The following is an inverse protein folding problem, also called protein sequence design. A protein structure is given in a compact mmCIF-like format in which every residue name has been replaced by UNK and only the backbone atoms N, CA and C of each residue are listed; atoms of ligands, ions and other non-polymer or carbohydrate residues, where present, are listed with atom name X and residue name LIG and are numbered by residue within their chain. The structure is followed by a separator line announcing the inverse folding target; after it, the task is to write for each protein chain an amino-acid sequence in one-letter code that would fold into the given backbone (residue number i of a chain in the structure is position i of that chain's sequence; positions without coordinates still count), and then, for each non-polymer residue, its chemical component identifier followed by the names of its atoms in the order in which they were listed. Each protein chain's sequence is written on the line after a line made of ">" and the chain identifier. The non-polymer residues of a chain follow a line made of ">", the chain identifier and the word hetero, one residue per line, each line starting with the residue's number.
data_IF_682473053497
#
_entry.id   IF_682473053497
#
_cell.length_a   1.000
_cell.length_b   1.000
_cell.length_c   1.000
_cell.angle_alpha   90.00
_cell.angle_beta   90.00
_cell.angle_gamma   90.00
#
_symmetry.space_group_name_H-M   'P 1'
#
loop_
_entity.id
_entity.type
_entity.pdbx_description
1 polymer ?
#
# COMPACT_ATOMS: atom_id res chain seq x y z
N UNK A 1 -35.76 -15.87 -4.70
CA UNK A 1 -34.84 -16.21 -6.11
C UNK A 1 -33.25 -16.15 -6.11
N UNK A 2 -32.84 -16.83 -6.53
CA UNK A 2 -31.12 -17.07 -6.33
C UNK A 2 -30.87 -15.74 -7.39
N UNK A 3 -30.26 -14.72 -6.81
CA UNK A 3 -29.85 -14.30 -8.14
C UNK A 3 -28.53 -14.55 -8.57
N UNK A 4 -28.23 -15.88 -9.34
CA UNK A 4 -26.59 -15.91 -9.82
C UNK A 4 -26.02 -14.82 -10.40
N UNK A 5 -24.37 -14.89 -9.96
CA UNK A 5 -23.77 -14.25 -10.59
C UNK A 5 -23.58 -14.05 -12.10
N UNK A 6 -23.76 -12.55 -12.73
CA UNK A 6 -23.22 -12.41 -14.24
C UNK A 6 -22.03 -13.47 -14.72
N UNK A 7 -21.04 -13.53 -13.78
CA UNK A 7 -20.20 -14.10 -14.15
C UNK A 7 -20.04 -15.62 -14.59
N UNK A 8 -20.68 -16.13 -13.90
CA UNK A 8 -21.42 -17.79 -14.20
C UNK A 8 -21.95 -17.83 -15.00
N UNK A 9 -22.60 -17.16 -15.84
CA UNK A 9 -23.42 -17.16 -16.88
C UNK A 9 -22.59 -16.79 -18.11
N UNK A 10 -21.60 -15.62 -18.05
CA UNK A 10 -21.19 -15.62 -18.77
C UNK A 10 -19.32 -15.81 -18.94
N UNK A 11 -18.79 -16.85 -18.24
CA UNK A 11 -17.29 -17.07 -18.08
C UNK A 11 -16.88 -17.11 -18.91
N UNK A 12 -17.07 -17.70 -19.76
CA UNK A 12 -16.20 -18.19 -21.31
C UNK A 12 -16.21 -16.50 -22.36
N UNK A 13 -17.25 -15.59 -21.82
CA UNK A 13 -17.16 -14.63 -22.03
C UNK A 13 -16.26 -13.47 -21.94
N UNK A 14 -16.41 -13.59 -20.54
CA UNK A 14 -15.89 -12.69 -19.76
C UNK A 14 -13.93 -13.07 -20.12
N UNK A 15 -13.42 -14.70 -20.12
CA UNK A 15 -12.50 -14.74 -19.77
C UNK A 15 -11.26 -14.74 -21.06
N UNK A 16 -12.82 -14.71 -22.45
CA UNK A 16 -12.05 -13.83 -23.65
C UNK A 16 -11.73 -12.66 -23.92
N UNK A 17 -12.16 -11.87 -23.31
CA UNK A 17 -11.85 -10.51 -23.19
C UNK A 17 -10.81 -9.90 -22.23
N UNK A 18 -9.90 -11.03 -21.35
CA UNK A 18 -8.47 -10.50 -20.26
C UNK A 18 -7.61 -11.53 -21.22
N UNK A 19 -6.62 -10.69 -21.22
CA UNK A 19 -5.05 -10.80 -21.59
C UNK A 19 -4.07 -10.79 -20.61
N UNK A 20 -2.97 -11.29 -20.97
CA UNK A 20 -1.80 -11.55 -20.22
C UNK A 20 -1.88 -11.84 -18.33
N UNK A 21 -1.36 -10.99 -17.57
CA UNK A 21 -1.65 -11.17 -16.33
C UNK A 21 -3.15 -10.94 -15.60
N UNK A 22 -3.50 -10.18 -16.26
CA UNK A 22 -5.17 -10.02 -15.96
C UNK A 22 -6.17 -11.70 -16.56
N UNK A 23 -5.79 -12.47 -17.16
CA UNK A 23 -6.38 -13.59 -17.51
C UNK A 23 -5.19 -14.33 -16.37
N UNK A 24 -4.43 -14.25 -16.50
CA UNK A 24 -3.90 -15.45 -15.41
C UNK A 24 -4.31 -15.28 -14.14
N UNK A 25 -4.39 -13.70 -13.80
CA UNK A 25 -5.39 -13.46 -12.42
C UNK A 25 -6.77 -14.08 -12.28
N UNK A 26 -7.26 -14.21 -13.38
CA UNK A 26 -8.87 -14.67 -13.43
C UNK A 26 -8.80 -15.91 -13.09
N UNK A 27 -7.91 -16.41 -13.56
CA UNK A 27 -8.06 -18.07 -13.97
C UNK A 27 -8.19 -18.75 -12.76
N UNK A 28 -6.64 -18.08 -12.09
CA UNK A 28 -6.22 -18.77 -11.16
C UNK A 28 -7.06 -18.73 -9.41
N UNK A 29 -7.74 -17.16 -9.79
CA UNK A 29 -7.77 -16.89 -8.25
C UNK A 29 -9.25 -15.89 -8.22
N UNK A 30 -8.99 -14.90 -9.25
CA UNK A 30 -9.82 -13.72 -9.85
C UNK A 30 -11.86 -14.30 -9.89
N UNK A 31 -11.73 -14.80 -10.22
CA UNK A 31 -13.22 -15.96 -10.55
C UNK A 31 -13.97 -15.65 -9.37
N UNK A 32 -13.53 -16.88 -8.05
CA UNK A 32 -13.49 -17.05 -7.01
C UNK A 32 -13.79 -15.73 -6.16
N UNK A 33 -12.99 -14.93 -6.27
CA UNK A 33 -12.55 -13.69 -5.18
C UNK A 33 -14.04 -12.75 -6.02
N UNK A 34 -14.90 -12.63 -6.99
CA UNK A 34 -15.36 -11.30 -7.36
C UNK A 34 -17.00 -12.47 -7.91
N UNK A 35 -17.17 -13.37 -8.03
CA UNK A 35 -18.21 -14.40 -8.53
C UNK A 35 -19.66 -13.96 -7.59
N UNK A 36 -19.17 -14.09 -6.09
CA UNK A 36 -20.59 -13.82 -5.30
C UNK A 36 -20.47 -12.29 -5.13
N UNK A 37 -19.94 -11.53 -5.82
CA UNK A 37 -19.98 -10.43 -5.43
C UNK A 37 -20.48 -9.61 -7.10
N UNK A 38 -20.52 -10.18 -7.77
CA UNK A 38 -20.66 -9.74 -9.05
C UNK A 38 -22.25 -10.56 -9.78
N UNK A 39 -23.26 -9.76 -9.01
CA UNK A 39 -24.14 -9.84 -9.25
C UNK A 39 -25.44 -8.93 -10.54
N UNK A 40 -24.77 -8.12 -10.20
CA UNK A 40 -25.07 -7.48 -11.61
C UNK A 40 -23.45 -6.30 -12.45
N UNK A 41 -23.34 -6.02 -13.27
CA UNK A 41 -22.36 -5.13 -13.91
C UNK A 41 -21.79 -4.45 -12.95
N UNK A 42 -22.95 -3.39 -11.89
CA UNK A 42 -22.21 -2.08 -11.54
C UNK A 42 -21.55 -2.98 -10.28
N UNK A 43 -22.20 -4.11 -9.49
CA UNK A 43 -21.24 -4.77 -8.49
C UNK A 43 -19.85 -5.40 -8.73
N UNK A 44 -20.29 -6.05 -10.12
CA UNK A 44 -18.50 -6.73 -10.89
C UNK A 44 -17.43 -5.40 -10.69
N UNK A 45 -18.16 -4.17 -11.52
CA UNK A 45 -17.24 -3.18 -11.81
C UNK A 45 -16.60 -2.78 -10.14
N UNK A 46 -17.27 -2.88 -9.14
CA UNK A 46 -17.15 -2.56 -8.17
C UNK A 46 -15.85 -3.51 -7.21
N UNK A 47 -16.15 -4.88 -7.57
CA UNK A 47 -15.75 -5.83 -6.89
C UNK A 47 -14.08 -5.83 -7.56
N UNK A 48 -14.19 -5.17 -9.06
CA UNK A 48 -13.22 -5.66 -9.88
C UNK A 48 -12.36 -4.15 -9.04
N UNK A 49 -12.60 -3.15 -9.08
CA UNK A 49 -11.90 -1.67 -8.62
C UNK A 49 -11.44 -1.96 -7.11
N UNK A 50 -12.07 -2.80 -6.40
CA UNK A 50 -11.83 -3.12 -5.02
C UNK A 50 -10.28 -4.16 -5.40
N UNK A 51 -10.27 -4.90 -6.28
CA UNK A 51 -9.29 -5.88 -6.69
C UNK A 51 -8.09 -4.95 -6.53
N UNK A 52 -8.51 -3.88 -8.09
CA UNK A 52 -7.65 -3.30 -8.50
C UNK A 52 -7.33 -1.98 -8.52
N UNK A 53 -7.37 -1.63 -7.59
CA UNK A 53 -7.43 -0.22 -7.07
C UNK A 53 -6.71 0.65 -8.08
N UNK A 54 -7.50 1.78 -9.22
CA UNK A 54 -6.56 2.69 -9.89
C UNK A 54 -5.65 3.87 -9.05
N UNK A 55 -4.08 3.02 -8.50
CA UNK A 55 -3.71 4.51 -8.08
C UNK A 55 -3.01 5.03 -9.25
N UNK A 56 -3.46 6.67 -9.20
CA UNK A 56 -2.24 7.27 -10.30
C UNK A 56 -0.78 7.32 -9.78
N UNK A 57 -0.41 6.87 -10.53
CA UNK A 57 1.73 7.18 -10.91
C UNK A 57 1.72 6.31 -10.10
N UNK A 58 1.33 5.21 -9.72
CA UNK A 58 1.72 3.91 -8.98
C UNK A 58 2.94 3.56 -8.67
N UNK A 59 3.80 3.38 -10.12
CA UNK A 59 5.05 3.06 -10.54
C UNK A 59 5.65 3.22 -9.65
N UNK A 60 6.05 5.37 -9.98
CA UNK A 60 6.20 6.40 -9.40
C UNK A 60 6.21 6.38 -7.63
N UNK A 61 5.28 6.42 -7.17
CA UNK A 61 4.92 5.90 -5.64
C UNK A 61 5.82 4.95 -5.14
N UNK A 62 5.85 3.64 -5.65
CA UNK A 62 6.00 2.66 -5.18
C UNK A 62 7.68 2.54 -5.68
N UNK A 63 8.38 3.25 -6.67
CA UNK A 63 9.86 3.84 -6.73
C UNK A 63 10.13 4.66 -5.34
N UNK A 64 9.42 5.97 -5.02
CA UNK A 64 9.55 6.74 -3.87
C UNK A 64 9.70 5.79 -2.32
N UNK A 65 8.69 5.15 -2.06
CA UNK A 65 8.44 4.42 -0.83
C UNK A 65 9.74 3.29 -0.95
N UNK A 66 10.48 2.41 -1.66
CA UNK A 66 10.81 1.36 -1.97
C UNK A 66 12.38 1.62 -1.64
N UNK A 67 12.65 2.90 -2.62
CA UNK A 67 14.06 3.54 -3.06
C UNK A 67 14.42 5.36 -2.84
N UNK A 68 13.98 5.74 -1.82
CA UNK A 68 14.07 6.94 -1.32
C UNK A 68 14.57 6.91 0.06
N UNK A 69 15.53 7.47 0.34
CA UNK A 69 15.88 7.65 1.91
C UNK A 69 15.61 9.44 1.88
N UNK A 70 16.28 9.70 3.78
CA UNK A 70 15.79 11.03 3.86
C UNK A 70 16.85 11.81 3.70
N UNK A 71 16.83 13.19 2.62
CA UNK A 71 17.77 14.05 2.56
C UNK A 71 18.19 14.54 3.69
N UNK A 72 19.31 14.91 3.71
CA UNK A 72 19.85 16.25 4.71
C UNK A 72 19.32 17.70 5.38
N UNK A 73 18.58 18.04 4.16
CA UNK A 73 18.05 19.01 4.34
C UNK A 73 16.01 18.72 4.90
N UNK A 74 15.92 17.94 4.58
CA UNK A 74 14.91 17.25 4.62
C UNK A 74 14.49 16.73 6.42
N UNK A 75 13.49 17.70 6.61
CA UNK A 75 13.04 17.40 8.25
C UNK A 75 12.47 16.16 8.31
N UNK A 76 12.97 15.54 9.11
CA UNK A 76 12.67 13.94 9.39
C UNK A 76 11.20 13.72 9.14
N UNK A 77 10.14 14.24 10.22
CA UNK A 77 8.90 14.03 10.26
C UNK A 77 8.21 14.54 8.79
N UNK A 78 8.55 14.84 8.04
CA UNK A 78 8.32 15.52 6.63
C UNK A 78 8.13 13.99 5.91
N UNK A 79 9.74 13.18 5.82
CA UNK A 79 9.71 12.35 4.84
C UNK A 79 9.10 10.99 5.65
N UNK A 80 8.88 10.57 6.66
CA UNK A 80 8.07 9.71 7.76
C UNK A 80 6.68 10.26 7.04
N UNK A 81 5.99 11.01 6.88
CA UNK A 81 4.91 11.53 6.92
C UNK A 81 4.68 11.03 5.31
N UNK A 82 5.35 11.49 4.42
CA UNK A 82 5.24 10.87 2.99
C UNK A 82 5.52 9.34 2.90
N UNK A 83 6.18 8.98 3.59
CA UNK A 83 6.24 7.40 3.15
C UNK A 83 5.14 6.83 3.80
N UNK A 84 4.56 7.06 5.11
CA UNK A 84 3.12 6.54 5.45
C UNK A 84 1.97 6.93 4.65
N UNK A 85 1.95 8.30 4.12
CA UNK A 85 0.67 8.16 3.37
C UNK A 85 1.03 7.69 1.95
N UNK A 86 2.18 7.25 1.47
CA UNK A 86 1.87 6.71 0.25
C UNK A 86 2.16 5.15 0.43
N UNK A 87 1.98 4.50 1.70
CA UNK A 87 2.09 3.14 1.78
C UNK A 87 0.34 3.16 2.02
N UNK A 88 -0.06 3.80 2.48
CA UNK A 88 -1.73 3.81 2.35
C UNK A 88 -2.10 4.43 1.23
N UNK A 89 -1.95 5.18 0.17
CA UNK A 89 -2.58 5.05 -1.09
C UNK A 89 -2.29 4.30 -1.86
N UNK A 90 -0.94 3.23 -1.73
CA UNK A 90 -0.83 2.13 -2.45
C UNK A 90 -1.59 0.60 -1.87
N UNK A 91 -1.74 0.88 -0.51
CA UNK A 91 -2.61 0.16 0.40
C UNK A 91 -1.56 -1.13 -0.30
N UNK A 92 -0.55 -0.97 0.74
CA UNK A 92 0.65 -2.19 0.77
C UNK A 92 0.48 -2.67 1.38
N UNK A 93 0.37 -4.64 1.22
CA UNK A 93 0.01 -5.43 2.61
C UNK A 93 1.32 -4.88 3.43
N UNK A 94 1.37 -4.68 4.43
CA UNK A 94 2.67 -4.45 5.49
C UNK A 94 1.99 -4.19 6.72
N UNK A 95 2.57 -5.15 7.38
CA UNK A 95 2.21 -4.69 8.90
C UNK A 95 2.89 -3.42 9.49
N UNK A 96 2.26 -3.02 10.72
CA UNK A 96 3.29 -1.77 11.13
C UNK A 96 4.22 -1.84 11.58
N UNK A 97 4.81 -2.67 11.99
CA UNK A 97 6.10 -3.12 12.32
C UNK A 97 7.06 -3.39 11.25
N UNK A 98 6.89 -3.77 10.52
CA UNK A 98 7.35 -3.69 9.08
C UNK A 98 7.66 -2.56 8.35
N UNK A 99 6.41 -1.53 8.77
CA UNK A 99 6.27 -0.08 7.30
C UNK A 99 7.58 0.67 8.26
N UNK A 100 7.30 0.35 9.97
CA UNK A 100 8.24 1.37 11.11
C UNK A 100 9.67 0.74 10.27
N UNK A 101 10.30 -0.33 10.47
CA UNK A 101 11.58 -1.29 9.71
C UNK A 101 12.18 -0.41 8.61
N UNK A 102 10.89 -0.28 8.00
CA UNK A 102 10.82 0.30 6.39
C UNK A 102 11.44 1.71 5.95
N UNK A 103 10.49 2.31 7.33
CA UNK A 103 10.60 3.63 7.26
C UNK A 103 11.87 4.06 8.03
N UNK A 104 12.27 3.86 8.68
CA UNK A 104 13.73 3.76 9.60
C UNK A 104 15.11 3.52 9.27
N UNK A 105 14.71 2.46 8.34
CA UNK A 105 16.39 2.01 7.84
C UNK A 105 16.34 3.29 6.51
N UNK A 106 15.84 4.18 6.28
CA UNK A 106 16.11 5.20 5.78
C UNK A 106 15.63 5.97 5.95
N UNK A 107 16.40 6.97 6.91
CA UNK A 107 16.51 8.12 7.83
C UNK A 107 17.42 8.26 8.13
N UNK A 108 18.09 9.23 8.34
CA UNK A 108 19.73 9.82 8.15
C UNK A 108 20.22 9.15 8.83
N UNK A 109 21.67 8.51 9.30
CA UNK A 109 22.06 7.61 10.24
C UNK A 109 22.13 8.61 11.58
N UNK A 110 22.04 9.63 12.11
CA UNK A 110 22.21 10.44 13.28
C UNK A 110 20.66 10.21 13.95
N UNK A 111 19.57 10.05 13.18
CA UNK A 111 18.07 9.76 13.28
C UNK A 111 17.83 8.41 13.64
N UNK A 112 18.35 7.45 12.63
CA UNK A 112 18.36 6.31 12.51
C UNK A 112 19.04 5.41 13.74
N UNK A 113 20.03 5.78 14.63
CA UNK A 113 20.64 5.73 15.87
C UNK A 113 19.59 6.06 17.23
N UNK A 114 19.53 6.87 16.92
CA UNK A 114 18.37 7.75 17.80
C UNK A 114 17.35 6.93 18.16
N UNK A 115 16.92 6.91 16.94
CA UNK A 115 15.30 5.70 16.98
C UNK A 115 15.42 4.45 17.50
N UNK A 116 16.48 3.88 16.96
CA UNK A 116 16.94 2.22 16.93
C UNK A 116 16.96 2.17 18.45
N UNK A 117 17.87 2.82 19.23
CA UNK A 117 18.17 2.99 20.78
C UNK A 117 16.46 2.87 20.95
N UNK A 118 15.59 3.37 20.69
CA UNK A 118 14.19 3.36 21.46
C UNK A 118 12.82 2.65 20.91
N UNK A 119 13.31 2.20 20.03
CA UNK A 119 12.57 1.18 19.62
C UNK A 119 11.07 1.04 19.90
N UNK A 120 11.02 1.77 18.15
CA UNK A 120 9.52 2.22 18.39
C UNK A 120 8.54 1.41 18.55
N UNK A 121 7.22 1.48 18.66
CA UNK A 121 6.16 0.26 19.04
C UNK A 121 5.08 0.06 18.22
N UNK A 122 5.09 1.34 17.65
CA UNK A 122 3.80 2.06 16.87
C UNK A 122 4.09 3.41 16.03
N UNK A 123 3.44 3.28 14.94
CA UNK A 123 4.05 4.61 14.29
C UNK A 123 3.49 5.82 14.99
N UNK A 124 2.43 5.96 15.74
CA UNK A 124 2.12 7.27 16.59
C UNK A 124 3.30 7.71 17.61
N UNK A 125 3.99 6.43 18.25
CA UNK A 125 4.80 6.60 19.25
C UNK A 125 6.69 6.92 18.44
N UNK A 126 6.83 6.33 17.04
CA UNK A 126 7.96 6.99 16.22
C UNK A 126 7.51 8.23 15.85
N UNK A 127 6.65 8.79 15.59
CA UNK A 127 6.76 9.91 15.40
C UNK A 127 6.69 10.95 16.25
N UNK A 128 6.58 10.84 17.41
CA UNK A 128 7.13 11.32 19.22
C UNK A 128 8.09 11.11 19.51
N UNK A 129 9.17 10.19 18.48
CA UNK A 129 10.19 9.56 19.26
C UNK A 129 11.08 11.01 18.22
N UNK A 130 10.78 10.91 17.19
CA UNK A 130 11.49 11.69 15.68
C UNK A 130 11.37 13.17 16.33
N UNK A 131 9.62 13.57 16.73
CA UNK A 131 9.80 15.17 16.96
C UNK A 131 10.55 15.38 18.42
N UNK A 132 10.75 14.56 19.54
CA UNK A 132 11.54 14.40 20.63
C UNK A 132 13.07 14.72 19.73
N UNK A 133 13.43 14.51 18.91
CA UNK A 133 14.81 14.28 18.19
C UNK A 133 15.21 15.79 17.83
N UNK A 134 13.99 16.44 17.35
CA UNK A 134 13.88 17.48 16.58
C UNK A 134 14.08 18.89 17.58
N UNK A 135 13.24 18.21 18.67
CA UNK A 135 13.68 19.33 19.55
C UNK A 135 14.91 19.48 20.68
N UNK A 136 15.66 17.90 20.26
CA UNK A 136 17.13 17.99 21.14
C UNK A 136 17.76 18.62 20.38
N UNK A 137 18.10 18.53 18.85
CA UNK A 137 19.32 18.79 17.90
C UNK A 137 19.16 19.15 17.04
N UNK A 138 17.69 19.74 16.76
CA UNK A 138 17.76 20.40 15.65
C UNK A 138 16.91 21.81 15.64
N UNK A 139 16.72 22.44 17.29
CA UNK A 139 16.18 23.66 17.85
C UNK A 139 17.35 24.45 18.31
#
# INVERSE_FOLDING_TARGET
>A
MATGSILTQNYSRSQSHLKGRALDWFEVLGYRVIEDKATDYAHLKKALSEQFPVVRNRSELETRFYSSSQRRDQQPSDFIYELLKIHKVLKLEMSEEKLIDHVVSRLEPQILDYVEVRHPQNTANFLQIVDKYKERFMN
#
